data_IF_489234755974
#
_entry.id   IF_489234755974
#
_cell.length_a   1.000
_cell.length_b   1.000
_cell.length_c   1.000
_cell.angle_alpha   90.00
_cell.angle_beta   90.00
_cell.angle_gamma   90.00
#
_symmetry.space_group_name_H-M   'P 1'
#
loop_
_entity.id
_entity.type
_entity.pdbx_description
1 polymer ?
#
# COMPACT_ATOMS: atom_id res chain seq x y z
N UNK A 1 6.70 -15.74 -2.88
CA UNK A 1 6.32 -14.78 -2.18
C UNK A 1 6.03 -14.82 -1.16
N UNK A 2 6.49 -14.67 0.53
CA UNK A 2 6.33 -14.74 1.92
C UNK A 2 6.02 -13.35 2.28
N UNK A 3 5.00 -13.16 3.22
CA UNK A 3 3.76 -11.93 3.82
C UNK A 3 1.97 -12.32 3.50
N UNK A 4 1.99 -11.13 3.70
CA UNK A 4 0.73 -10.92 4.15
C UNK A 4 -0.12 -10.11 2.32
N UNK A 5 -0.20 -10.63 2.18
CA UNK A 5 -0.54 -9.78 0.23
C UNK A 5 -0.54 -8.52 0.12
N UNK A 6 -2.08 -8.13 0.67
CA UNK A 6 -2.07 -6.84 0.67
C UNK A 6 -0.88 -5.50 0.86
N UNK A 7 -0.28 -5.68 1.68
CA UNK A 7 0.96 -5.32 2.40
C UNK A 7 2.22 -5.45 1.72
N UNK A 8 2.03 -6.38 0.84
CA UNK A 8 3.65 -6.38 -0.64
C UNK A 8 3.64 -5.35 -1.28
N UNK A 9 4.55 -4.55 -1.53
CA UNK A 9 4.67 -3.33 -2.85
C UNK A 9 4.54 -4.50 -3.89
N UNK A 10 3.86 -3.83 -5.20
CA UNK A 10 3.26 -4.01 -6.37
C UNK A 10 4.97 -4.57 -7.17
N UNK A 11 5.92 -4.19 -6.74
CA UNK A 11 6.83 -4.24 -7.20
C UNK A 11 7.73 -6.16 -7.22
N UNK A 12 7.72 -6.02 -5.58
CA UNK A 12 7.63 -7.57 -4.86
C UNK A 12 6.97 -8.84 -5.51
N UNK A 13 5.52 -8.08 -5.58
CA UNK A 13 4.78 -8.89 -6.18
C UNK A 13 5.43 -9.81 -7.77
N UNK A 14 5.21 -8.72 -8.32
CA UNK A 14 6.19 -9.03 -9.64
C UNK A 14 7.85 -9.70 -9.67
N UNK A 15 8.70 -10.02 -8.63
CA UNK A 15 9.68 -10.54 -8.07
C UNK A 15 10.77 -9.52 -8.49
N UNK A 16 10.16 -8.09 -8.43
CA UNK A 16 11.69 -7.38 -8.35
C UNK A 16 11.96 -7.14 -6.53
N UNK A 17 13.67 -7.16 -6.65
CA UNK A 17 13.96 -6.81 -5.39
C UNK A 17 13.34 -5.86 -4.28
N UNK A 18 13.63 -6.47 -3.09
CA UNK A 18 12.96 -5.52 -2.20
C UNK A 18 13.57 -4.35 -2.05
N UNK A 19 13.03 -2.95 -1.75
CA UNK A 19 14.07 -2.01 -0.91
C UNK A 19 13.49 -1.19 -0.34
N UNK A 20 14.24 0.12 0.09
CA UNK A 20 13.17 0.93 1.41
C UNK A 20 11.91 1.32 1.16
N UNK A 21 11.68 1.94 -0.02
CA UNK A 21 10.33 2.10 -0.89
C UNK A 21 9.25 1.12 -1.15
N UNK A 22 9.90 -0.02 -0.68
CA UNK A 22 8.58 -1.23 -0.27
C UNK A 22 8.26 -1.45 1.05
N UNK A 23 8.85 -0.91 1.77
CA UNK A 23 8.86 -0.39 3.54
C UNK A 23 7.57 0.82 3.12
N UNK A 24 7.89 1.72 2.77
CA UNK A 24 7.16 3.03 2.57
C UNK A 24 5.77 2.29 2.21
N UNK A 25 5.88 1.17 0.83
CA UNK A 25 4.14 0.92 1.01
C UNK A 25 3.39 0.00 1.85
N UNK A 26 4.27 -0.73 2.21
CA UNK A 26 3.77 -1.52 3.32
C UNK A 26 3.17 -0.65 4.56
N UNK A 27 4.10 0.40 4.51
CA UNK A 27 3.44 1.54 5.98
C UNK A 27 2.03 2.35 5.40
N UNK A 28 1.79 2.36 4.05
CA UNK A 28 0.37 2.89 3.33
C UNK A 28 -0.59 2.09 3.71
N UNK A 29 -0.49 0.86 3.97
CA UNK A 29 -1.20 0.16 4.44
C UNK A 29 -1.96 -0.04 5.95
N UNK A 30 -0.96 -0.05 6.46
CA UNK A 30 -0.84 0.45 7.83
C UNK A 30 -1.49 1.54 8.21
N UNK A 31 -1.16 2.36 7.61
CA UNK A 31 -1.94 4.02 7.80
C UNK A 31 -3.71 3.59 7.18
N UNK A 32 -3.92 3.16 5.76
CA UNK A 32 -5.06 2.79 5.76
C UNK A 32 -5.67 1.61 6.70
N UNK A 33 -5.02 1.02 7.44
CA UNK A 33 -5.84 -0.29 8.47
C UNK A 33 -6.19 0.80 9.04
N UNK A 34 -5.17 1.66 10.06
CA UNK A 34 -5.65 2.61 11.09
C UNK A 34 -6.80 2.84 11.13
N UNK A 35 -6.87 3.65 9.76
CA UNK A 35 -8.50 4.78 9.51
C UNK A 35 -9.30 3.91 9.15
N UNK A 36 -9.14 3.04 8.51
CA UNK A 36 -10.91 1.42 8.41
C UNK A 36 -10.87 0.95 9.70
N UNK A 37 -9.83 0.88 10.58
CA UNK A 37 -10.21 -0.30 11.47
C UNK A 37 -10.33 -1.35 11.06
N UNK A 38 -10.03 -1.89 9.75
CA UNK A 38 -9.96 -3.08 9.14
C UNK A 38 -8.49 -3.84 8.68
N UNK A 39 -8.53 -5.30 8.26
CA UNK A 39 -7.50 -5.35 7.06
C UNK A 39 -7.70 -5.04 6.27
N UNK A 40 -6.89 -4.08 4.79
CA UNK A 40 -6.54 -3.64 3.57
C UNK A 40 -7.56 -5.22 2.48
N UNK A 41 -8.25 -4.65 1.98
CA UNK A 41 -9.04 -5.70 1.28
C UNK A 41 -9.77 -6.72 1.99
N UNK A 42 -10.10 -6.95 2.86
CA UNK A 42 -10.87 -7.49 3.23
C UNK A 42 -12.37 -8.23 3.20
N UNK A 43 -12.80 -7.84 2.06
CA UNK A 43 -13.58 -8.47 1.51
C UNK A 43 -13.49 -9.36 0.64
N UNK A 44 -12.93 -9.56 0.31
CA UNK A 44 -12.06 -10.38 -0.92
C UNK A 44 -11.00 -11.40 -0.76
N UNK A 45 -11.14 -12.67 -1.46
CA UNK A 45 -9.64 -13.83 -0.90
C UNK A 45 -8.39 -12.63 -1.63
N UNK A 46 -7.22 -12.89 -0.77
CA UNK A 46 -5.80 -12.74 -0.61
C UNK A 46 -5.19 -13.73 -1.76
N UNK A 47 -5.88 -13.76 -3.25
CA UNK A 47 -5.56 -14.84 -3.66
C UNK A 47 -4.55 -14.07 -4.98
N UNK A 48 -4.20 -15.02 -6.34
CA UNK A 48 -3.51 -14.29 -7.61
C UNK A 48 -4.16 -13.10 -8.15
N UNK A 49 -5.92 -13.37 -8.31
CA UNK A 49 -6.58 -12.37 -8.53
C UNK A 49 -6.24 -11.11 -7.92
N UNK A 50 -6.16 -11.00 -6.58
CA UNK A 50 -6.18 -9.41 -5.75
C UNK A 50 -4.43 -8.98 -6.21
N UNK A 51 -3.32 -9.99 -6.20
CA UNK A 51 -2.00 -9.63 -6.87
C UNK A 51 -1.80 -8.97 -7.89
N UNK A 52 -2.88 -9.54 -8.95
CA UNK A 52 -2.82 -9.05 -10.13
C UNK A 52 -3.33 -7.57 -9.99
N UNK A 53 -4.75 -7.39 -9.29
CA UNK A 53 -5.29 -6.08 -8.66
C UNK A 53 -4.29 -5.25 -8.50
N UNK A 54 -3.72 -5.50 -7.57
CA UNK A 54 -2.58 -4.54 -7.04
C UNK A 54 -1.85 -3.81 -7.72
N UNK A 55 -0.96 -5.12 -8.39
CA UNK A 55 -0.01 -4.91 -10.14
C UNK A 55 -0.60 -3.72 -11.19
N UNK A 56 -2.03 -3.85 -10.77
CA UNK A 56 -2.76 -3.01 -11.92
C UNK A 56 -3.47 -1.45 -11.36
N UNK A 57 -2.82 -1.35 -10.08
CA UNK A 57 -3.04 0.21 -9.40
C UNK A 57 -3.99 -0.05 -8.71
N UNK A 58 -4.77 -1.07 -8.37
CA UNK A 58 -5.99 -1.47 -7.58
C UNK A 58 -5.32 -0.73 -6.20
N UNK A 59 -6.32 0.32 -5.25
CA UNK A 59 -6.11 0.37 -3.68
C UNK A 59 -7.11 0.42 -2.82
N UNK A 60 -7.04 0.42 -2.04
CA UNK A 60 -8.63 -0.01 -0.85
C UNK A 60 -9.40 1.44 -0.76
N UNK A 61 -10.68 1.13 -0.58
CA UNK A 61 -11.27 2.82 -0.72
C UNK A 61 -11.06 3.99 0.48
N UNK A 62 -10.55 5.23 -0.01
CA UNK A 62 -10.18 5.81 1.30
C UNK A 62 -11.78 6.38 1.76
N UNK A 63 -11.44 6.05 3.18
CA UNK A 63 -12.85 6.58 3.85
C UNK A 63 -13.06 8.15 4.15
N UNK A 64 -14.01 8.79 4.42
CA UNK A 64 -14.42 10.03 4.87
C UNK A 64 -13.99 10.38 6.08
N UNK A 65 -14.19 11.62 5.80
CA UNK A 65 -13.37 12.72 7.37
C UNK A 65 -12.18 12.06 7.70
N UNK A 66 -11.47 11.25 7.03
CA UNK A 66 -9.96 11.08 7.40
C UNK A 66 -9.04 13.40 7.00
N UNK A 67 -8.54 13.09 7.55
CA UNK A 67 -7.48 14.85 7.21
C UNK A 67 -6.98 14.75 5.88
N UNK A 68 -7.13 15.98 4.99
CA UNK A 68 -6.64 15.48 3.89
C UNK A 68 -5.33 15.30 3.73
N UNK A 69 -3.99 15.64 4.97
CA UNK A 69 -3.07 15.85 4.48
C UNK A 69 -2.41 14.01 5.04
N UNK A 70 -3.29 13.54 5.42
CA UNK A 70 -3.02 12.30 6.12
C UNK A 70 -3.49 11.53 4.52
N UNK A 71 -4.37 11.55 4.29
CA UNK A 71 -5.03 10.89 2.67
C UNK A 71 -3.64 11.18 1.57
N UNK A 72 -3.13 12.72 1.84
CA UNK A 72 -2.63 13.22 0.41
C UNK A 72 -1.08 12.13 0.88
N UNK A 73 -0.22 12.10 2.09
CA UNK A 73 0.74 11.30 2.46
C UNK A 73 0.56 9.62 2.43
N UNK A 74 -0.69 9.35 3.05
CA UNK A 74 -1.00 7.97 2.30
C UNK A 74 -0.96 7.32 1.05
N UNK A 75 -1.69 8.46 0.42
CA UNK A 75 -1.38 8.14 -1.08
C UNK A 75 -0.27 8.07 -1.83
N UNK A 76 1.01 9.25 -1.68
CA UNK A 76 2.39 9.23 -1.71
C UNK A 76 2.89 8.12 -1.16
N UNK A 77 2.24 7.60 -0.31
CA UNK A 77 3.58 6.23 0.06
C UNK A 77 2.96 4.84 -0.66
N UNK A 78 1.57 4.75 -0.97
CA UNK A 78 1.19 3.69 -1.66
C UNK A 78 1.68 3.87 -2.98
N UNK A 79 2.24 5.16 -4.12
CA UNK A 79 2.46 5.39 -5.95
C UNK A 79 2.93 3.83 -6.13
N UNK A 80 2.49 3.69 -7.20
CA UNK A 80 2.65 2.53 -8.26
C UNK A 80 4.24 2.34 -8.64
N UNK A 81 4.72 3.48 -8.09
CA UNK A 81 6.55 3.89 -9.01
C UNK A 81 7.01 3.93 -7.60
N UNK A 82 8.24 2.96 -7.80
CA UNK A 82 8.67 3.20 -5.99
C UNK A 82 9.64 4.50 -5.96
N UNK A 83 9.78 5.09 -7.21
CA UNK A 83 10.59 6.47 -6.83
C UNK A 83 10.06 7.33 -6.74
N UNK A 84 8.76 7.23 -6.68
CA UNK A 84 7.42 8.80 -6.42
C UNK A 84 7.60 8.64 -4.75
N UNK A 85 7.70 7.59 -4.15
CA UNK A 85 7.45 7.36 -2.49
C UNK A 85 8.19 8.41 -2.04
N UNK A 86 7.75 8.77 -0.86
CA UNK A 86 8.21 9.33 0.55
C UNK A 86 9.49 8.69 0.65
N UNK A 87 11.15 9.16 1.09
CA UNK A 87 11.79 8.65 1.85
C UNK A 87 11.17 8.26 3.58
N UNK A 88 11.67 7.63 4.54
CA UNK A 88 11.04 7.67 5.67
C UNK A 88 11.42 8.69 6.52
N UNK A 89 12.56 9.22 6.11
CA UNK A 89 12.67 10.89 6.85
C UNK A 89 11.77 11.99 5.95
N UNK A 90 11.19 11.49 4.46
CA UNK A 90 10.23 12.48 4.54
C UNK A 90 8.51 12.70 5.04
N UNK A 91 8.36 11.49 5.26
CA UNK A 91 7.41 10.78 6.19
C UNK A 91 7.56 11.47 7.50
N UNK A 92 8.14 11.72 8.66
CA UNK A 92 8.66 12.27 9.71
C UNK A 92 8.49 13.26 9.62
#
# INVERSE_FOLDING_TARGET
IYGILPFIAPENIRNNPYTPASDIYSFSMIMWEFTSGVPPFNNRAHDLQLSLSICEDERPEIIENIPQCYTDLMKKCWDKDPLKRPSSKEVL
#
